data_IF_302880086127
#
_entry.id   IF_302880086127
#
_cell.length_a   1.000
_cell.length_b   1.000
_cell.length_c   1.000
_cell.angle_alpha   90.00
_cell.angle_beta   90.00
_cell.angle_gamma   90.00
#
_symmetry.space_group_name_H-M   'P 1'
#
loop_
_entity.id
_entity.type
_entity.pdbx_description
1 polymer ?
#
# COMPACT_ATOMS: atom_id res chain seq x y z
N UNK A 1 -20.14 -9.60 17.19
CA UNK A 1 -18.92 -8.52 17.43
C UNK A 1 -18.90 -8.19 15.65
N UNK A 2 -18.39 -6.77 15.70
CA UNK A 2 -17.72 -6.31 14.44
C UNK A 2 -16.30 -6.87 13.93
N UNK A 3 -16.19 -6.77 12.56
CA UNK A 3 -14.50 -7.08 12.00
C UNK A 3 -14.46 -6.64 10.95
N UNK A 4 -13.27 -5.41 11.43
CA UNK A 4 -12.39 -4.76 10.21
C UNK A 4 -11.14 -5.31 9.87
N UNK A 5 -11.11 -5.29 8.43
CA UNK A 5 -9.60 -5.05 7.38
C UNK A 5 -8.61 -4.19 7.50
N UNK A 6 -7.56 -4.58 8.64
CA UNK A 6 -6.38 -4.24 8.88
C UNK A 6 -5.70 -3.55 7.61
N UNK A 7 -5.64 -4.28 7.00
CA UNK A 7 -4.36 -3.84 5.82
C UNK A 7 -4.84 -4.88 4.85
N UNK A 8 -4.73 -4.33 3.36
CA UNK A 8 -3.97 -5.16 2.22
C UNK A 8 -3.80 -4.99 1.54
N UNK A 9 -2.67 -6.41 1.10
CA UNK A 9 -2.00 -6.43 0.41
C UNK A 9 -1.42 -6.74 -0.75
N UNK A 10 -0.64 -6.57 -1.44
CA UNK A 10 -0.65 -6.24 -3.38
C UNK A 10 0.87 -6.73 -3.53
N UNK A 11 0.36 -7.78 -4.40
CA UNK A 11 1.26 -8.25 -5.06
C UNK A 11 1.60 -7.30 -6.63
N UNK A 12 2.79 -6.60 -6.45
CA UNK A 12 2.98 -5.79 -7.96
C UNK A 12 4.82 -5.51 -8.42
N UNK A 13 4.72 -5.39 -9.47
CA UNK A 13 5.92 -5.54 -10.36
C UNK A 13 6.99 -4.16 -9.61
N UNK A 14 5.94 -2.86 -9.24
CA UNK A 14 6.61 -1.67 -9.19
C UNK A 14 5.71 -0.94 -7.86
N UNK A 15 6.37 -1.78 -6.53
CA UNK A 15 5.75 -1.10 -5.39
C UNK A 15 5.81 0.29 -5.20
N UNK A 16 6.35 0.83 -5.23
CA UNK A 16 6.80 2.24 -4.78
C UNK A 16 5.33 3.66 -6.06
N UNK A 17 5.92 2.67 -7.27
CA UNK A 17 4.76 3.45 -8.42
C UNK A 17 3.31 3.32 -8.12
N UNK A 18 2.83 1.99 -7.34
CA UNK A 18 1.40 1.59 -7.51
C UNK A 18 1.60 2.11 -5.61
N UNK A 19 2.41 2.89 -5.12
CA UNK A 19 1.95 3.20 -3.59
C UNK A 19 1.69 5.03 -3.76
N UNK A 20 2.78 5.35 -4.83
CA UNK A 20 2.59 6.69 -5.25
C UNK A 20 1.28 7.17 -5.71
N UNK A 21 0.72 6.40 -6.47
CA UNK A 21 -0.88 6.58 -7.10
C UNK A 21 -1.70 6.34 -6.19
N UNK A 22 -2.02 5.25 -5.65
CA UNK A 22 -2.78 5.19 -4.36
C UNK A 22 -2.67 6.22 -3.52
N UNK A 23 -1.89 6.77 -2.61
CA UNK A 23 -1.42 8.03 -2.13
C UNK A 23 -2.19 9.19 -1.91
N UNK A 24 -1.68 9.27 -4.00
CA UNK A 24 -2.51 10.76 -4.30
C UNK A 24 -3.83 10.17 -4.58
N UNK A 25 -4.23 9.27 -4.70
CA UNK A 25 -5.59 8.85 -5.26
C UNK A 25 -6.51 9.05 -3.78
N UNK A 26 -5.69 8.56 -3.02
CA UNK A 26 -6.77 8.55 -1.74
C UNK A 26 -6.37 9.83 -0.84
N UNK A 27 -5.33 10.65 -0.67
CA UNK A 27 -4.92 11.88 -0.56
C UNK A 27 -4.55 11.75 1.42
N UNK A 28 -3.65 10.38 0.64
CA UNK A 28 -2.54 9.88 1.83
C UNK A 28 -0.78 10.15 1.29
N UNK A 29 -0.30 9.51 2.32
CA UNK A 29 0.86 9.54 2.05
C UNK A 29 1.84 7.75 1.68
N UNK A 30 3.03 7.73 1.08
CA UNK A 30 3.86 6.70 0.98
C UNK A 30 4.52 6.89 2.27
N UNK A 31 4.66 5.72 3.24
CA UNK A 31 5.50 5.87 4.25
C UNK A 31 7.00 6.14 3.59
N UNK A 32 7.83 6.93 4.88
CA UNK A 32 9.36 6.88 4.54
C UNK A 32 10.14 5.48 4.55
N UNK A 33 9.66 4.47 5.43
CA UNK A 33 10.43 3.43 4.85
C UNK A 33 10.58 2.68 3.70
N UNK A 34 9.38 3.19 2.54
CA UNK A 34 8.94 1.97 1.83
C UNK A 34 10.68 2.17 0.54
N UNK A 35 10.56 1.09 0.14
CA UNK A 35 11.61 0.72 -1.19
C UNK A 35 11.29 0.55 -2.71
N UNK A 36 12.09 -0.02 -3.20
CA UNK A 36 11.97 -0.26 -4.94
C UNK A 36 11.58 -1.58 -4.69
N UNK A 37 11.28 -2.57 -3.45
CA UNK A 37 10.73 -3.75 -3.29
C UNK A 37 9.46 -4.13 -2.91
N UNK A 38 9.21 -3.13 -1.63
CA UNK A 38 7.85 -3.41 -0.76
C UNK A 38 7.70 -1.18 -0.55
N UNK A 39 6.28 -1.37 -0.30
CA UNK A 39 5.99 0.06 -0.18
C UNK A 39 4.83 0.38 0.76
N UNK A 40 4.54 1.03 1.21
CA UNK A 40 3.05 1.15 2.30
C UNK A 40 2.53 2.30 2.14
N UNK A 41 1.22 2.74 1.82
CA UNK A 41 -0.06 3.87 2.29
C UNK A 41 -0.31 4.02 3.27
N UNK A 42 -0.10 5.09 3.95
CA UNK A 42 -0.83 5.29 5.17
C UNK A 42 -2.50 4.94 4.89
N UNK A 43 -3.62 4.93 5.94
CA UNK A 43 -4.77 4.93 5.70
C UNK A 43 -4.87 6.07 5.72
N UNK A 44 -6.03 6.48 4.21
CA UNK A 44 -6.13 8.12 4.07
C UNK A 44 -7.44 8.64 5.36
N UNK A 45 -7.83 8.05 6.25
CA UNK A 45 -8.22 8.34 7.52
C UNK A 45 -8.59 7.57 8.59
N UNK A 46 -9.20 8.13 9.91
CA UNK A 46 -9.65 7.25 10.83
C UNK A 46 -10.50 5.81 10.44
N UNK A 47 -10.02 4.51 10.13
CA UNK A 47 -10.93 3.39 10.34
C UNK A 47 -10.39 2.74 8.79
N UNK A 48 -9.84 3.66 7.27
CA UNK A 48 -9.31 2.60 6.78
C UNK A 48 -8.39 1.73 6.99
N UNK A 49 -7.96 0.46 5.57
CA UNK A 49 -6.47 -0.49 5.76
C UNK A 49 -5.84 0.97 5.14
N UNK A 50 -4.48 0.18 5.66
CA UNK A 50 -3.39 0.52 5.43
C UNK A 50 -3.22 -0.74 3.77
N UNK A 51 -2.32 0.51 3.10
CA UNK A 51 -2.36 -0.84 1.57
C UNK A 51 -0.55 -1.11 1.73
N UNK A 52 -0.11 -2.14 1.77
CA UNK A 52 1.31 -2.87 0.98
C UNK A 52 1.22 -3.30 -0.53
N UNK A 53 2.51 -2.73 -0.61
CA UNK A 53 2.56 -3.20 -1.96
C UNK A 53 4.19 -4.08 -2.23
N UNK A 54 3.74 -5.51 -2.26
CA UNK A 54 5.11 -6.18 -2.40
C UNK A 54 5.96 -6.61 -3.72
N UNK A 55 6.63 -6.48 -4.14
CA UNK A 55 7.69 -7.29 -5.22
C UNK A 55 7.80 -8.83 -5.00
N UNK A 56 7.37 -9.56 -5.84
CA UNK A 56 6.99 -11.37 -6.20
C UNK A 56 8.63 -11.38 -7.23
N UNK A 57 9.27 -12.38 -7.23
CA UNK A 57 9.96 -12.68 -8.53
C UNK A 57 8.92 -13.34 -9.59
N UNK A 58 7.70 -13.51 -9.40
CA UNK A 58 6.75 -13.91 -10.44
C UNK A 58 6.33 -12.64 -11.49
N UNK A 59 6.37 -12.54 -12.71
CA UNK A 59 6.10 -11.49 -13.62
C UNK A 59 4.59 -11.40 -13.58
N UNK A 60 4.27 -10.26 -14.11
CA UNK A 60 2.98 -9.91 -13.82
C UNK A 60 2.49 -9.11 -15.45
#
# INVERSE_FOLDING_TARGET
MVSFVKSVTFDCSEPLRLAEFWAAALGSNVDEDSTPDRAWVEPAGWGGPSLWFVRVPEKK
#
